data_IF_791784585021
#
_entry.id   IF_791784585021
#
_cell.length_a   1.000
_cell.length_b   1.000
_cell.length_c   1.000
_cell.angle_alpha   90.00
_cell.angle_beta   90.00
_cell.angle_gamma   90.00
#
_symmetry.space_group_name_H-M   'P 1'
#
loop_
_entity.id
_entity.type
_entity.pdbx_description
1 polymer ?
#
# COMPACT_ATOMS: atom_id res chain seq x y z
N UNK A 1 -29.65 13.59 4.90
CA UNK A 1 -29.02 13.49 4.27
C UNK A 1 -28.07 13.02 4.17
N UNK A 2 -27.67 13.23 4.01
CA UNK A 2 -27.26 13.23 3.12
C UNK A 2 -26.64 12.67 2.85
N UNK A 3 -26.61 12.68 2.70
CA UNK A 3 -25.78 12.24 2.32
C UNK A 3 -24.85 12.01 1.58
N UNK A 4 -25.31 11.66 1.11
CA UNK A 4 -24.02 11.60 0.68
C UNK A 4 -23.90 11.75 -0.15
N UNK A 5 -24.35 11.84 -0.38
CA UNK A 5 -24.03 12.34 -1.17
C UNK A 5 -22.06 12.06 -1.03
N UNK A 6 -22.04 12.52 -0.80
CA UNK A 6 -21.04 12.18 -1.08
C UNK A 6 -20.29 11.37 0.00
N UNK A 7 -20.66 9.99 -0.20
CA UNK A 7 -20.75 9.17 0.49
C UNK A 7 -18.82 8.66 0.77
N UNK A 8 -18.67 8.61 1.75
CA UNK A 8 -17.30 8.25 1.82
C UNK A 8 -16.29 7.52 0.53
N UNK A 9 -15.37 8.56 0.38
CA UNK A 9 -14.68 7.86 -0.69
C UNK A 9 -14.54 6.21 -0.51
N UNK A 10 -14.64 5.95 -1.29
CA UNK A 10 -13.88 4.14 -1.51
C UNK A 10 -12.37 4.18 -1.57
N UNK A 11 -12.00 3.39 -0.75
CA UNK A 11 -10.88 3.23 -0.30
C UNK A 11 -9.79 3.21 -1.83
N UNK A 12 -8.80 3.64 -1.58
CA UNK A 12 -7.69 3.63 -3.06
C UNK A 12 -7.27 1.89 -3.32
N UNK A 13 -6.96 1.25 -2.74
CA UNK A 13 -6.43 0.04 -2.40
C UNK A 13 -7.58 -1.10 -3.11
N UNK A 14 -8.82 -0.46 -3.87
CA UNK A 14 -9.57 -1.38 -4.04
C UNK A 14 -10.59 -2.16 -3.52
N UNK A 15 -10.50 -2.05 -1.94
CA UNK A 15 -11.58 -3.34 -1.56
C UNK A 15 -12.98 -3.30 -1.56
N UNK A 16 -13.33 -2.15 -2.02
CA UNK A 16 -14.43 -1.92 -2.21
C UNK A 16 -15.55 -1.26 -0.75
N UNK A 17 -14.78 -1.03 0.16
CA UNK A 17 -15.25 -0.06 1.70
C UNK A 17 -14.33 0.86 1.33
N UNK A 18 -15.12 2.08 2.29
CA UNK A 18 -14.95 3.19 2.30
C UNK A 18 -13.51 3.37 3.11
N UNK A 19 -13.12 4.00 2.77
CA UNK A 19 -11.35 4.58 3.36
C UNK A 19 -11.43 4.33 5.08
N UNK A 20 -12.05 5.20 5.60
CA UNK A 20 -12.58 5.37 6.85
C UNK A 20 -12.68 3.82 7.89
N UNK A 21 -13.37 2.58 6.58
CA UNK A 21 -13.88 1.81 6.93
C UNK A 21 -12.79 0.28 7.19
N UNK A 22 -11.56 1.12 5.93
CA UNK A 22 -10.62 0.09 5.55
C UNK A 22 -9.26 0.78 5.77
N UNK A 23 -8.50 1.01 4.87
CA UNK A 23 -6.77 1.25 5.44
C UNK A 23 -7.09 2.27 6.32
N UNK A 24 -7.87 3.66 6.39
CA UNK A 24 -8.20 4.30 7.36
C UNK A 24 -7.76 3.54 8.78
N UNK A 25 -8.45 3.08 9.29
CA UNK A 25 -8.22 1.86 10.74
C UNK A 25 -6.85 1.60 10.56
N UNK A 26 -6.35 1.08 10.23
CA UNK A 26 -4.92 1.23 10.23
C UNK A 26 -3.95 2.23 10.43
N UNK A 27 -4.02 3.25 9.44
CA UNK A 27 -3.66 4.48 9.07
C UNK A 27 -3.82 5.32 10.75
N UNK A 28 -4.99 4.99 10.81
CA UNK A 28 -5.79 5.15 12.23
C UNK A 28 -4.34 4.85 14.03
N UNK A 29 -3.52 3.94 13.65
CA UNK A 29 -3.16 3.07 14.36
C UNK A 29 -3.93 1.79 14.95
N UNK A 30 -4.56 1.32 14.55
CA UNK A 30 -5.24 0.09 14.70
C UNK A 30 -4.31 -1.16 14.45
N UNK A 31 -3.76 -1.97 15.29
CA UNK A 31 -3.60 -2.96 14.57
C UNK A 31 -3.80 -4.15 13.05
N UNK A 32 -2.91 -3.99 12.49
CA UNK A 32 -2.78 -4.76 10.68
C UNK A 32 -3.47 -6.46 11.26
N UNK A 33 -3.69 -6.86 10.47
CA UNK A 33 -4.28 -8.43 10.74
C UNK A 33 -3.44 -9.54 10.09
N UNK A 34 -3.18 -8.98 9.06
CA UNK A 34 -1.92 -9.53 8.48
C UNK A 34 -1.43 -9.12 7.33
N UNK A 35 -0.69 -9.67 6.15
CA UNK A 35 0.17 -9.04 5.58
C UNK A 35 -0.32 -8.60 4.18
N UNK A 36 -1.51 -9.21 3.94
CA UNK A 36 -2.57 -8.88 2.64
C UNK A 36 -2.88 -7.12 3.24
N UNK A 37 -3.58 -7.12 4.30
CA UNK A 37 -4.15 -5.78 4.56
C UNK A 37 -2.88 -4.95 4.75
N UNK A 38 -1.86 -4.99 5.68
CA UNK A 38 -0.85 -4.24 5.45
C UNK A 38 -0.07 -3.76 4.07
N UNK A 39 -0.39 -4.51 3.07
CA UNK A 39 -0.36 -4.23 1.53
C UNK A 39 -1.03 -3.28 1.02
N UNK A 40 -2.18 -3.38 1.37
CA UNK A 40 -3.59 -2.43 1.07
C UNK A 40 -3.73 -1.33 1.63
N UNK A 41 -2.93 -1.13 3.11
CA UNK A 41 -2.75 0.23 3.96
C UNK A 41 -1.55 0.81 3.16
N UNK A 42 -0.60 -0.04 2.73
CA UNK A 42 0.67 1.13 2.31
C UNK A 42 0.72 1.73 1.29
N UNK A 43 -0.06 0.74 0.05
CA UNK A 43 -0.82 1.22 -1.08
C UNK A 43 -1.21 2.74 -0.92
N UNK A 44 -2.16 2.46 -0.07
CA UNK A 44 -3.25 3.62 -0.28
C UNK A 44 -2.09 5.00 0.65
N UNK A 45 -1.31 4.56 1.44
CA UNK A 45 -0.51 5.41 2.28
C UNK A 45 0.63 5.80 1.10
N UNK A 46 1.11 5.15 0.35
CA UNK A 46 1.80 6.25 -0.82
C UNK A 46 0.18 6.88 -1.36
N UNK A 47 -0.37 6.61 -2.22
CA UNK A 47 -1.91 7.15 -2.73
C UNK A 47 -1.72 8.82 -1.71
N UNK A 48 -1.77 8.79 -0.45
CA UNK A 48 -2.06 9.58 0.32
C UNK A 48 -0.97 10.46 1.37
N UNK A 49 0.44 10.00 0.23
CA UNK A 49 1.73 10.43 0.62
C UNK A 49 2.49 10.26 2.18
N UNK A 50 2.03 9.48 2.62
CA UNK A 50 2.04 8.70 4.36
C UNK A 50 3.24 8.50 4.46
N UNK A 51 4.35 9.28 4.34
CA UNK A 51 5.30 8.78 4.79
C UNK A 51 5.79 8.34 5.92
N UNK A 52 5.06 8.52 7.02
CA UNK A 52 5.04 8.23 8.29
C UNK A 52 4.91 7.00 8.49
N UNK A 53 3.32 6.34 7.86
CA UNK A 53 2.91 4.95 8.38
C UNK A 53 3.99 4.13 7.64
N UNK A 54 4.38 4.60 6.13
CA UNK A 54 4.88 3.48 5.21
C UNK A 54 6.43 3.45 5.96
N UNK A 55 6.74 4.52 6.77
CA UNK A 55 8.72 4.19 7.75
C UNK A 55 8.18 3.67 9.00
N UNK A 56 6.77 3.58 9.40
CA UNK A 56 6.44 2.92 10.98
C UNK A 56 5.84 1.05 10.92
N UNK A 57 5.74 0.96 9.00
CA UNK A 57 5.56 -0.21 9.06
C UNK A 57 6.80 -0.83 8.08
N UNK A 58 7.90 -0.47 8.09
CA UNK A 58 9.31 -0.86 7.70
C UNK A 58 9.79 -1.69 8.27
N UNK A 59 10.35 -2.70 8.19
CA UNK A 59 10.86 -3.56 9.19
C UNK A 59 12.36 -2.61 9.17
N UNK A 60 13.31 -2.49 10.11
CA UNK A 60 14.38 -1.65 10.23
C UNK A 60 15.32 -2.34 9.11
N UNK A 61 15.43 -3.50 8.99
CA UNK A 61 16.90 -3.90 8.12
C UNK A 61 16.79 -3.47 7.13
N UNK A 62 15.53 -3.13 6.18
CA UNK A 62 15.58 -2.35 4.67
C UNK A 62 15.12 -0.31 4.97
N UNK A 63 14.52 -0.30 6.04
CA UNK A 63 14.01 1.35 6.36
C UNK A 63 15.19 2.22 5.83
N UNK A 64 14.29 2.67 4.96
CA UNK A 64 15.02 3.84 4.24
C UNK A 64 15.18 4.86 5.88
N UNK A 65 16.10 6.18 5.57
CA UNK A 65 16.23 6.78 6.89
C UNK A 65 14.79 8.02 6.75
N UNK A 66 14.94 8.27 5.61
CA UNK A 66 13.87 9.47 5.12
C UNK A 66 13.00 8.56 4.17
N UNK A 67 11.88 9.50 3.72
CA UNK A 67 11.13 9.12 2.51
C UNK A 67 10.09 9.79 2.23
N UNK A 68 10.91 10.70 0.60
CA UNK A 68 10.12 11.61 0.21
C UNK A 68 9.17 11.15 -0.70
N UNK A 69 8.31 11.59 -0.49
CA UNK A 69 6.81 10.95 -1.42
C UNK A 69 6.14 12.22 -2.38
N UNK A 70 6.90 13.55 -2.45
CA UNK A 70 6.62 14.78 -3.35
C UNK A 70 6.72 14.82 -4.69
N UNK A 71 6.25 15.41 -5.36
CA UNK A 71 6.02 15.01 -6.98
C UNK A 71 7.16 15.80 -7.57
N UNK A 72 7.77 15.72 -8.45
CA UNK A 72 8.96 16.88 -8.83
C UNK A 72 7.75 17.36 -9.78
N UNK A 73 8.22 18.77 -10.16
CA UNK A 73 7.12 19.95 -11.03
C UNK A 73 6.86 19.11 -12.20
N UNK A 74 5.65 18.90 -12.69
CA UNK A 74 5.00 18.36 -13.52
C UNK A 74 5.16 17.19 -13.82
N UNK A 75 5.55 16.53 -12.93
CA UNK A 75 5.63 15.01 -12.71
C UNK A 75 4.94 14.62 -11.88
N UNK A 76 3.37 15.05 -11.28
CA UNK A 76 2.55 14.33 -10.80
C UNK A 76 2.52 12.89 -10.58
N UNK A 77 2.51 12.25 -9.83
CA UNK A 77 1.89 10.85 -9.82
C UNK A 77 0.72 10.49 -9.34
N UNK A 78 -0.33 10.23 -10.25
CA UNK A 78 -1.10 9.75 -10.16
C UNK A 78 -1.96 8.12 -10.04
N UNK A 79 -2.12 7.64 -8.64
CA UNK A 79 -2.16 6.50 -8.32
C UNK A 79 -3.67 5.73 -8.89
N UNK A 80 -3.70 4.48 -10.17
CA UNK A 80 -4.95 4.69 -10.81
C UNK A 80 -5.22 2.99 -10.10
N UNK A 81 -5.21 2.42 -9.54
CA UNK A 81 -5.41 1.44 -8.95
C UNK A 81 -4.73 0.23 -8.24
N UNK A 82 -5.05 -0.89 -7.69
CA UNK A 82 -4.13 -1.88 -7.27
C UNK A 82 -4.99 -3.07 -7.13
N UNK A 83 -4.05 -4.22 -7.90
CA UNK A 83 -4.70 -5.89 -7.82
C UNK A 83 -3.92 -6.53 -6.76
N UNK A 84 -4.80 -6.66 -5.90
CA UNK A 84 -3.58 -8.07 -5.80
C UNK A 84 -3.93 -9.56 -6.15
N UNK A 85 -3.01 -10.24 -6.18
CA UNK A 85 -2.71 -11.19 -7.05
C UNK A 85 -3.09 -12.60 -6.04
N UNK A 86 -1.86 -12.22 -5.01
CA UNK A 86 -1.76 -13.44 -4.15
C UNK A 86 -1.52 -13.48 -3.42
N UNK A 87 -2.22 -14.24 -2.00
CA UNK A 87 -1.58 -14.05 -0.85
C UNK A 87 -0.72 -15.08 0.00
N UNK A 88 0.24 -15.40 -0.02
CA UNK A 88 0.25 -16.66 0.69
C UNK A 88 1.41 -16.36 1.95
N UNK A 89 1.04 -17.08 3.14
CA UNK A 89 1.59 -17.46 4.21
C UNK A 89 2.53 -18.51 4.34
N UNK A 90 3.66 -18.35 4.35
CA UNK A 90 5.44 -19.14 4.23
C UNK A 90 5.14 -19.54 5.43
N UNK A 91 4.87 -18.83 6.97
CA UNK A 91 5.28 -20.01 8.13
C UNK A 91 4.10 -18.97 9.10
N UNK A 92 4.69 -18.95 10.36
CA UNK A 92 3.75 -18.63 11.15
C UNK A 92 4.22 -16.51 11.42
N UNK A 93 5.33 -16.62 10.97
CA UNK A 93 6.42 -15.43 10.89
C UNK A 93 6.51 -14.67 9.64
N UNK A 94 5.98 -15.02 8.21
CA UNK A 94 6.82 -14.51 7.15
C UNK A 94 5.39 -14.99 6.46
N UNK A 95 5.12 -13.82 5.57
CA UNK A 95 3.95 -14.09 4.49
C UNK A 95 4.67 -13.52 3.32
N UNK A 96 3.94 -13.13 1.71
CA UNK A 96 4.26 -13.09 0.50
C UNK A 96 2.56 -12.53 0.46
N UNK A 97 2.92 -11.19 -0.35
CA UNK A 97 1.88 -10.63 -1.18
C UNK A 97 2.11 -10.35 -2.42
N UNK A 98 1.89 -10.64 -4.09
CA UNK A 98 1.82 -10.34 -5.13
C UNK A 98 0.92 -9.26 -5.67
N UNK A 99 0.97 -8.31 -6.35
CA UNK A 99 0.41 -7.08 -6.79
C UNK A 99 0.68 -6.84 -8.35
N UNK A 100 -0.27 -5.88 -8.54
CA UNK A 100 -0.30 -5.00 -9.53
C UNK A 100 -1.03 -3.80 -9.12
N UNK A 101 0.28 -2.63 -9.16
CA UNK A 101 0.17 -1.41 -8.71
C UNK A 101 -0.50 -0.54 -9.91
N UNK A 102 -1.17 0.54 -10.60
CA UNK A 102 -0.68 1.08 -11.54
C UNK A 102 -1.11 2.46 -11.68
N UNK A 103 -0.45 3.19 -12.41
CA UNK A 103 -0.11 4.71 -12.09
C UNK A 103 0.23 5.26 -13.24
N UNK A 104 0.23 6.79 -13.31
CA UNK A 104 0.72 7.61 -14.46
C UNK A 104 1.42 8.48 -13.72
N UNK A 105 2.29 8.73 -14.23
CA UNK A 105 3.24 10.04 -14.15
C UNK A 105 3.03 11.13 -15.08
N UNK A 106 3.08 12.11 -14.50
CA UNK A 106 2.34 13.36 -15.55
C UNK A 106 1.99 13.11 -16.91
N UNK A 107 2.28 13.47 -17.88
CA UNK A 107 0.80 13.56 -19.09
C UNK A 107 1.67 12.32 -19.39
N UNK A 108 2.23 11.17 -19.24
CA UNK A 108 2.56 9.88 -19.52
C UNK A 108 1.19 8.98 -19.78
N UNK A 109 1.50 7.99 -20.11
CA UNK A 109 0.85 6.90 -20.22
C UNK A 109 0.63 6.15 -18.82
N UNK A 110 -0.40 5.47 -18.60
CA UNK A 110 -0.55 4.08 -17.53
C UNK A 110 0.37 3.48 -17.35
N UNK A 111 0.86 3.15 -16.60
CA UNK A 111 2.32 2.19 -16.33
C UNK A 111 1.95 1.28 -14.95
N UNK A 112 1.87 0.01 -15.17
CA UNK A 112 1.92 -0.85 -13.74
C UNK A 112 3.58 -1.13 -13.73
N UNK A 113 3.04 -1.74 -12.18
CA UNK A 113 3.80 -2.33 -11.24
C UNK A 113 3.74 -3.71 -10.62
N UNK A 114 4.23 -4.62 -11.61
CA UNK A 114 4.05 -6.03 -10.76
C UNK A 114 5.20 -6.14 -9.77
N UNK A 115 4.63 -6.46 -8.72
CA UNK A 115 5.76 -6.81 -7.48
C UNK A 115 5.33 -7.64 -6.86
N UNK A 116 6.32 -8.71 -5.92
CA UNK A 116 6.01 -9.58 -4.53
C UNK A 116 6.86 -9.35 -3.86
N UNK A 117 5.91 -8.93 -2.58
CA UNK A 117 6.13 -7.93 -1.72
C UNK A 117 6.54 -9.37 -0.05
N UNK A 118 7.71 -8.90 0.57
CA UNK A 118 7.82 -9.82 1.73
C UNK A 118 7.72 -9.11 2.49
N UNK A 119 7.43 -9.92 3.42
CA UNK A 119 6.49 -9.17 4.74
C UNK A 119 6.94 -10.07 5.86
N UNK A 120 7.07 -9.86 7.12
CA UNK A 120 7.66 -10.21 8.81
C UNK A 120 6.72 -9.81 9.57
N UNK A 121 6.32 -10.86 10.72
CA UNK A 121 5.36 -10.61 12.08
C UNK A 121 6.43 -10.61 12.78
N UNK A 122 6.40 -9.29 13.57
CA UNK A 122 7.56 -9.52 14.64
C UNK A 122 7.03 -8.59 15.90
N UNK A 123 7.14 -8.53 16.80
CA UNK A 123 6.32 -8.47 18.24
C UNK A 123 4.88 -8.27 18.13
N UNK A 124 4.18 -9.02 17.70
CA UNK A 124 2.62 -9.40 16.79
C UNK A 124 2.40 -7.84 15.96
N UNK A 125 3.24 -7.62 14.98
CA UNK A 125 3.07 -6.51 13.99
C UNK A 125 4.01 -7.05 12.78
N UNK A 126 2.70 -7.09 11.54
CA UNK A 126 3.29 -7.22 10.21
C UNK A 126 3.79 -5.46 9.48
N UNK A 127 5.25 -6.50 8.83
CA UNK A 127 6.20 -5.13 8.95
C UNK A 127 6.49 -5.78 7.32
N UNK A 128 6.81 -4.63 6.53
CA UNK A 128 7.24 -4.58 4.99
C UNK A 128 8.71 -4.98 5.36
N UNK A 129 9.07 -5.87 4.54
CA UNK A 129 10.45 -6.03 4.04
C UNK A 129 11.33 -5.68 2.59
N UNK A 130 10.75 -5.76 2.23
CA UNK A 130 10.88 -5.46 1.04
C UNK A 130 10.34 -6.11 -0.32
N UNK A 131 10.70 -6.01 -1.74
CA UNK A 131 9.96 -6.42 -2.44
C UNK A 131 10.72 -6.32 -4.11
N UNK A 132 10.06 -7.15 -4.89
CA UNK A 132 10.93 -7.91 -6.23
C UNK A 132 9.75 -7.51 -7.15
N UNK A 133 10.53 -6.97 -8.14
CA UNK A 133 9.96 -5.88 -9.34
C UNK A 133 9.98 -7.06 -10.54
N UNK A 134 8.32 -7.64 -10.53
CA UNK A 134 8.33 -8.90 -11.43
C UNK A 134 8.47 -8.95 -12.99
N UNK A 135 8.72 -9.71 -13.78
CA UNK A 135 8.58 -9.37 -15.35
C UNK A 135 7.70 -8.84 -15.60
N UNK A 136 7.50 -8.04 -16.43
CA UNK A 136 6.52 -7.25 -17.19
C UNK A 136 5.47 -8.12 -18.09
N UNK A 137 5.03 -9.05 -17.82
CA UNK A 137 4.24 -9.86 -19.18
C UNK A 137 2.90 -9.64 -19.13
#
# INVERSE_FOLDING_TARGET
MQNHSHSPSACPCGSGKSYDACCGVYHGGAPVPNAEALMRARYTAYVQRRSDFLLATWHESTRPATLDLSDRPGLRTNWLGLQVISFRQLDSQRAEVSFIARLRIGAGGAQRIVERSQFVLENGQWLYVDGEIGPKK
#
